data_IF_575603477549
#
_entry.id   IF_575603477549
#
_cell.length_a   1.000
_cell.length_b   1.000
_cell.length_c   1.000
_cell.angle_alpha   90.00
_cell.angle_beta   90.00
_cell.angle_gamma   90.00
#
_symmetry.space_group_name_H-M   'P 1'
#
loop_
_entity.id
_entity.type
_entity.pdbx_description
1 polymer ?
#
# COMPACT_ATOMS: atom_id res chain seq x y z
N UNK A 1 21.77 56.97 11.00
CA UNK A 1 22.31 56.88 9.95
C UNK A 1 23.02 55.62 9.61
N UNK A 2 22.28 54.50 8.80
CA UNK A 2 22.97 53.50 7.78
C UNK A 2 21.63 52.87 7.76
N UNK A 3 21.67 52.50 6.65
CA UNK A 3 20.68 51.70 6.05
C UNK A 3 20.74 50.38 6.08
N UNK A 4 19.80 49.63 6.15
CA UNK A 4 19.52 48.00 6.17
C UNK A 4 18.48 47.95 5.26
N UNK A 5 19.09 47.24 4.27
CA UNK A 5 18.04 46.96 3.19
C UNK A 5 17.98 45.16 2.98
N UNK A 6 16.36 45.22 3.12
CA UNK A 6 15.56 44.00 3.16
C UNK A 6 16.14 43.56 2.26
N UNK A 7 16.26 42.49 1.66
CA UNK A 7 16.05 41.29 0.61
C UNK A 7 14.67 41.23 0.17
N UNK A 8 14.13 41.19 -0.70
CA UNK A 8 12.63 40.45 -0.78
C UNK A 8 12.75 39.15 -1.09
N UNK A 9 11.91 38.00 -0.25
CA UNK A 9 11.88 36.80 -0.31
C UNK A 9 11.00 36.68 -1.86
N UNK A 10 11.69 35.47 -2.58
CA UNK A 10 10.59 35.92 -3.92
C UNK A 10 9.85 34.29 -3.85
N UNK A 11 8.63 34.53 -4.07
CA UNK A 11 7.48 34.00 -3.76
C UNK A 11 7.42 33.40 -5.26
N UNK A 12 7.50 31.66 -5.34
CA UNK A 12 7.24 30.84 -6.88
C UNK A 12 5.75 30.91 -6.85
N UNK A 13 5.24 31.42 -7.64
CA UNK A 13 3.74 31.25 -7.92
C UNK A 13 3.99 32.06 -9.24
N UNK A 14 3.46 31.05 -10.08
CA UNK A 14 3.13 31.44 -11.70
C UNK A 14 4.76 31.25 -12.61
N UNK A 15 3.61 30.12 -13.20
CA UNK A 15 4.29 30.11 -14.50
C UNK A 15 3.17 28.38 -15.18
N UNK A 16 1.89 28.91 -15.19
CA UNK A 16 1.30 28.31 -15.94
C UNK A 16 0.18 28.85 -16.31
N UNK A 17 0.20 29.77 -17.93
CA UNK A 17 -0.69 30.44 -18.30
C UNK A 17 0.03 30.44 -20.11
N UNK A 18 -0.68 29.84 -20.69
CA UNK A 18 -0.97 30.23 -22.14
C UNK A 18 -0.44 29.83 -23.44
N UNK A 19 -0.85 28.82 -23.92
CA UNK A 19 -0.45 28.33 -25.50
C UNK A 19 -1.89 27.77 -25.74
N UNK A 20 -2.58 28.81 -26.29
CA UNK A 20 -3.90 28.70 -27.18
C UNK A 20 -2.83 29.34 -28.59
N UNK A 21 -3.28 28.66 -29.46
CA UNK A 21 -2.89 28.77 -30.96
C UNK A 21 -3.90 28.21 -31.83
N UNK A 22 -5.03 29.19 -32.39
CA UNK A 22 -6.11 28.92 -33.25
C UNK A 22 -5.03 28.77 -34.54
N UNK A 23 -5.81 27.79 -35.17
CA UNK A 23 -5.51 27.43 -36.60
C UNK A 23 -7.16 27.22 -36.87
N UNK A 24 -7.60 28.08 -38.10
CA UNK A 24 -8.56 28.00 -38.47
C UNK A 24 -8.91 27.19 -39.86
N UNK A 25 -9.84 27.14 -40.35
CA UNK A 25 -10.61 26.73 -41.39
C UNK A 25 -10.20 26.30 -42.51
N UNK A 26 -10.27 25.11 -42.66
CA UNK A 26 -10.79 24.70 -44.34
C UNK A 26 -11.81 23.59 -44.35
N UNK A 27 -12.97 24.43 -45.13
CA UNK A 27 -14.24 23.71 -45.18
C UNK A 27 -13.74 23.02 -46.55
N UNK A 28 -14.68 21.64 -46.49
CA UNK A 28 -15.62 21.02 -48.16
C UNK A 28 -16.05 19.98 -47.61
N UNK A 29 -17.30 20.41 -47.55
CA UNK A 29 -17.89 19.01 -48.16
C UNK A 29 -18.01 17.42 -47.79
N UNK A 30 -19.22 16.80 -47.41
CA UNK A 30 -19.83 15.78 -48.16
C UNK A 30 -19.19 14.37 -47.66
N UNK A 31 -19.00 14.17 -46.11
CA UNK A 31 -19.25 12.47 -45.74
C UNK A 31 -20.28 12.48 -44.89
N UNK A 32 -21.50 11.66 -45.50
CA UNK A 32 -22.10 10.95 -44.21
C UNK A 32 -21.70 10.89 -43.02
N UNK A 33 -21.82 11.42 -42.09
CA UNK A 33 -21.24 10.99 -40.97
C UNK A 33 -21.63 9.85 -40.57
N UNK A 34 -20.73 8.50 -40.01
CA UNK A 34 -21.46 7.30 -39.29
C UNK A 34 -21.36 8.17 -37.69
N UNK A 35 -22.78 8.25 -36.84
CA UNK A 35 -22.59 8.47 -36.08
C UNK A 35 -21.85 7.77 -35.05
N UNK A 36 -21.19 8.10 -34.43
CA UNK A 36 -20.04 7.62 -33.73
C UNK A 36 -21.08 7.06 -32.69
N UNK A 37 -20.93 5.59 -32.39
CA UNK A 37 -21.38 5.58 -31.46
C UNK A 37 -21.01 5.79 -29.71
N UNK A 38 -21.30 6.84 -29.05
CA UNK A 38 -21.20 6.60 -27.46
C UNK A 38 -20.31 5.49 -27.60
N UNK A 39 -18.74 5.70 -26.54
CA UNK A 39 -17.69 5.03 -26.51
C UNK A 39 -19.25 4.06 -25.16
N UNK A 40 -18.79 2.94 -25.32
CA UNK A 40 -19.63 1.60 -24.18
C UNK A 40 -18.95 2.75 -22.88
N UNK A 41 -19.52 2.70 -22.04
CA UNK A 41 -19.06 3.13 -20.51
C UNK A 41 -19.49 1.75 -19.10
N UNK A 42 -18.78 1.72 -18.27
CA UNK A 42 -19.37 0.52 -17.25
C UNK A 42 -19.62 1.22 -16.17
N UNK A 43 -21.02 1.43 -15.96
CA UNK A 43 -21.74 2.25 -14.95
C UNK A 43 -21.45 1.84 -13.63
N UNK A 44 -20.92 2.98 -12.73
CA UNK A 44 -20.48 2.90 -11.30
C UNK A 44 -21.89 2.00 -10.51
N UNK A 45 -21.39 1.17 -9.94
CA UNK A 45 -23.02 0.62 -8.96
C UNK A 45 -21.80 0.05 -7.82
N UNK A 46 -21.94 0.91 -7.04
CA UNK A 46 -21.60 0.51 -5.33
C UNK A 46 -22.36 -0.44 -4.72
N UNK A 47 -23.21 -0.75 -4.89
CA UNK A 47 -24.12 -1.59 -4.48
C UNK A 47 -24.40 -3.18 -5.29
N UNK A 48 -23.71 -3.32 -6.10
CA UNK A 48 -23.11 -4.39 -7.10
C UNK A 48 -22.04 -5.42 -6.37
N UNK A 49 -22.00 -6.30 -5.87
CA UNK A 49 -21.20 -7.11 -5.47
C UNK A 49 -20.42 -7.64 -6.46
N UNK A 50 -21.04 -8.07 -8.24
CA UNK A 50 -19.77 -7.98 -9.13
C UNK A 50 -19.28 -7.22 -10.04
N UNK A 51 -19.71 -6.09 -9.78
CA UNK A 51 -18.75 -4.67 -9.88
C UNK A 51 -17.83 -4.47 -9.21
N UNK A 52 -18.23 -4.63 -7.98
CA UNK A 52 -17.07 -4.85 -7.02
C UNK A 52 -15.97 -5.33 -6.77
N UNK A 53 -16.71 -6.95 -6.93
CA UNK A 53 -15.36 -7.42 -7.25
C UNK A 53 -14.05 -7.32 -8.40
N UNK A 54 -14.81 -7.25 -9.62
CA UNK A 54 -14.42 -6.61 -11.16
C UNK A 54 -13.66 -5.54 -11.07
N UNK A 55 -14.26 -4.35 -10.20
CA UNK A 55 -13.33 -3.37 -9.89
C UNK A 55 -12.78 -3.11 -8.94
N UNK A 56 -12.47 -4.20 -8.03
CA UNK A 56 -11.28 -4.51 -7.03
C UNK A 56 -10.22 -4.79 -7.50
N UNK A 57 -10.05 -6.11 -8.42
CA UNK A 57 -9.49 -6.67 -9.26
C UNK A 57 -8.86 -5.80 -10.39
N UNK A 58 -9.30 -4.93 -11.17
CA UNK A 58 -8.92 -3.68 -11.92
C UNK A 58 -7.94 -2.97 -11.17
N UNK A 59 -7.93 -2.89 -9.69
CA UNK A 59 -7.37 -1.83 -8.78
C UNK A 59 -6.24 -2.42 -8.19
N UNK A 60 -6.32 -3.12 -7.95
CA UNK A 60 -4.96 -4.31 -7.75
C UNK A 60 -3.85 -4.34 -8.97
N UNK A 61 -4.14 -5.14 -10.21
CA UNK A 61 -3.57 -5.48 -10.86
C UNK A 61 -4.08 -5.38 -11.94
N UNK A 62 -3.43 -6.26 -13.41
CA UNK A 62 -4.15 -6.07 -14.88
C UNK A 62 -4.91 -7.19 -14.88
N UNK A 63 -6.39 -7.52 -15.12
CA UNK A 63 -7.18 -8.45 -15.08
C UNK A 63 -6.85 -9.26 -15.88
N UNK A 64 -5.92 -8.86 -17.21
CA UNK A 64 -5.40 -9.48 -18.27
C UNK A 64 -4.28 -10.47 -18.31
N UNK A 65 -4.21 -10.41 -16.80
CA UNK A 65 -2.69 -11.22 -16.02
C UNK A 65 -1.46 -10.84 -15.99
N UNK A 66 -1.20 -9.59 -16.59
CA UNK A 66 0.02 -9.04 -16.70
C UNK A 66 0.24 -8.59 -15.55
N UNK A 67 1.09 -8.57 -14.95
CA UNK A 67 2.39 -7.92 -14.12
C UNK A 67 2.08 -6.45 -13.49
N UNK A 68 1.65 -5.95 -12.42
CA UNK A 68 2.27 -4.51 -12.13
C UNK A 68 2.97 -4.94 -11.01
N UNK A 69 3.51 -3.06 -10.63
CA UNK A 69 4.53 -2.76 -9.42
C UNK A 69 3.44 -2.02 -8.73
N UNK A 70 3.74 -2.09 -7.54
CA UNK A 70 3.20 -1.03 -6.47
C UNK A 70 4.02 -0.60 -5.66
N UNK A 71 3.73 0.56 -4.77
CA UNK A 71 5.28 1.55 -4.35
C UNK A 71 4.27 2.16 -3.52
N UNK A 72 5.21 2.15 -2.04
CA UNK A 72 4.03 2.95 -0.85
C UNK A 72 5.58 3.68 -0.23
N UNK A 73 5.49 5.03 0.01
CA UNK A 73 6.41 5.26 0.47
C UNK A 73 6.12 6.22 1.56
N UNK A 74 6.72 6.47 2.60
CA UNK A 74 6.09 7.47 3.88
C UNK A 74 7.28 7.66 5.03
N UNK A 75 6.59 7.62 6.60
CA UNK A 75 7.25 8.03 7.40
C UNK A 75 6.88 6.56 8.62
N UNK A 76 7.48 6.45 9.41
CA UNK A 76 7.16 5.29 10.85
C UNK A 76 7.52 6.17 12.04
N UNK A 77 6.50 6.58 12.44
CA UNK A 77 6.42 7.72 13.87
C UNK A 77 6.70 6.66 14.87
N UNK A 78 6.89 6.89 16.55
CA UNK A 78 7.01 6.50 17.55
C UNK A 78 5.99 7.35 18.34
N UNK A 79 5.24 6.80 19.15
CA UNK A 79 3.81 7.41 19.37
C UNK A 79 4.19 6.84 21.12
N UNK A 80 4.71 7.64 22.09
CA UNK A 80 4.47 7.70 23.57
C UNK A 80 3.71 8.08 24.34
N UNK A 81 2.91 7.61 25.48
CA UNK A 81 2.12 8.74 26.21
C UNK A 81 3.02 9.86 27.27
N UNK A 82 2.54 10.86 26.72
CA UNK A 82 2.83 11.80 27.09
C UNK A 82 4.13 12.90 26.53
N UNK A 83 4.93 12.17 25.29
CA UNK A 83 5.69 12.56 24.57
C UNK A 83 5.01 13.22 23.47
N UNK A 84 6.14 13.87 22.49
CA UNK A 84 5.67 14.39 21.63
C UNK A 84 5.97 13.47 20.29
N UNK A 85 4.90 13.29 19.54
CA UNK A 85 5.39 12.36 17.95
C UNK A 85 6.72 12.73 17.96
N UNK A 86 7.58 11.36 17.16
CA UNK A 86 9.13 11.46 17.14
C UNK A 86 9.03 10.78 15.38
N UNK A 87 9.07 11.18 14.29
CA UNK A 87 9.74 10.88 12.99
C UNK A 87 10.93 9.86 13.17
N UNK A 88 10.73 8.49 13.67
CA UNK A 88 11.87 7.45 13.96
C UNK A 88 12.31 7.16 12.51
N UNK A 89 12.13 6.50 11.52
CA UNK A 89 12.46 6.55 10.18
C UNK A 89 11.35 6.29 9.23
N UNK A 90 12.15 6.50 7.73
CA UNK A 90 11.44 6.45 6.37
C UNK A 90 10.95 5.16 5.75
N UNK A 91 10.27 4.28 5.36
CA UNK A 91 10.11 3.41 4.72
C UNK A 91 9.88 3.38 3.22
N UNK A 92 9.89 2.41 2.85
CA UNK A 92 9.32 1.98 1.11
C UNK A 92 8.91 0.48 0.77
N UNK A 93 8.32 0.51 0.34
CA UNK A 93 7.19 -0.92 0.20
C UNK A 93 7.09 -0.78 -1.09
N UNK A 94 8.24 -2.05 -1.59
CA UNK A 94 8.34 -2.89 -2.98
C UNK A 94 7.15 -3.95 -3.48
N UNK A 95 6.32 -4.15 -3.96
CA UNK A 95 5.18 -5.15 -4.35
C UNK A 95 4.96 -5.58 -5.88
N UNK A 96 5.54 -7.09 -6.45
CA UNK A 96 4.77 -6.93 -7.53
C UNK A 96 3.63 -7.64 -7.33
N UNK A 97 2.68 -7.55 -8.40
CA UNK A 97 1.62 -8.36 -7.70
C UNK A 97 0.54 -8.79 -9.41
N UNK A 98 0.05 -9.84 -9.41
CA UNK A 98 -0.91 -10.01 -10.56
C UNK A 98 -2.06 -10.96 -10.04
N UNK A 99 -3.29 -10.39 -10.81
CA UNK A 99 -3.99 -11.18 -10.51
C UNK A 99 -4.83 -12.11 -11.82
N UNK A 100 -5.20 -13.29 -11.30
CA UNK A 100 -5.87 -13.73 -12.36
C UNK A 100 -7.18 -14.71 -12.11
N UNK A 101 -8.05 -14.22 -13.48
CA UNK A 101 -9.71 -14.82 -13.11
C UNK A 101 -9.42 -16.46 -13.15
N UNK A 102 -10.58 -16.73 -12.06
CA UNK A 102 -10.96 -18.26 -12.54
C UNK A 102 -12.03 -18.31 -13.03
N UNK A 103 -12.82 -19.97 -12.99
CA UNK A 103 -13.45 -20.43 -13.96
C UNK A 103 -14.88 -19.89 -12.85
N UNK A 104 -15.16 -20.02 -11.37
CA UNK A 104 -16.54 -19.22 -10.80
C UNK A 104 -16.40 -17.60 -11.21
N UNK A 105 -15.63 -16.60 -11.99
CA UNK A 105 -15.50 -15.55 -11.93
C UNK A 105 -14.76 -14.77 -10.69
N UNK A 106 -14.18 -15.41 -9.71
CA UNK A 106 -12.89 -14.47 -8.62
C UNK A 106 -12.00 -14.63 -9.51
N UNK A 107 -11.16 -13.89 -8.59
CA UNK A 107 -9.60 -13.41 -9.26
C UNK A 107 -8.82 -14.23 -8.20
N UNK A 108 -7.59 -14.72 -8.35
CA UNK A 108 -6.48 -14.80 -7.16
C UNK A 108 -5.71 -13.95 -7.92
N UNK A 109 -5.56 -12.73 -6.45
CA UNK A 109 -4.36 -12.17 -6.43
C UNK A 109 -3.08 -12.37 -5.59
N UNK A 110 -2.03 -12.44 -6.55
CA UNK A 110 -1.11 -13.09 -5.92
C UNK A 110 0.31 -12.25 -6.29
N UNK A 111 0.85 -11.87 -4.74
CA UNK A 111 1.67 -10.66 -4.90
C UNK A 111 3.07 -11.16 -4.08
N UNK A 112 4.14 -10.43 -4.21
CA UNK A 112 5.38 -10.79 -3.61
C UNK A 112 5.72 -9.15 -2.79
N UNK A 113 5.97 -9.08 -1.46
CA UNK A 113 6.38 -7.33 -1.06
C UNK A 113 7.29 -7.44 -0.27
N UNK A 114 7.94 -6.69 -0.14
CA UNK A 114 8.88 -6.28 0.76
C UNK A 114 9.01 -4.80 1.39
N UNK A 115 9.21 -4.92 2.60
CA UNK A 115 8.94 -3.46 3.39
C UNK A 115 10.79 -3.34 3.89
N UNK A 116 11.33 -1.79 3.31
CA UNK A 116 12.26 -1.38 3.86
C UNK A 116 12.62 -0.04 4.29
N UNK A 117 13.37 -0.13 5.51
CA UNK A 117 13.53 1.26 6.09
C UNK A 117 14.29 1.83 5.99
N UNK A 118 13.82 3.28 5.93
CA UNK A 118 15.36 4.01 5.20
C UNK A 118 15.53 5.83 6.61
N UNK A 119 16.37 6.00 6.39
CA UNK A 119 16.94 7.02 7.19
C UNK A 119 15.97 8.26 6.44
N UNK A 120 15.26 9.13 7.32
CA UNK A 120 14.14 9.60 6.98
C UNK A 120 14.51 11.18 6.36
N UNK A 121 15.83 12.07 6.59
CA UNK A 121 16.23 12.39 5.79
C UNK A 121 17.43 12.17 4.67
N UNK A 122 17.85 11.36 4.56
CA UNK A 122 19.18 11.37 3.16
C UNK A 122 18.11 10.24 2.20
N UNK A 123 17.22 8.89 3.03
CA UNK A 123 16.73 7.84 2.10
C UNK A 123 17.12 6.81 2.19
N UNK A 124 18.48 6.70 2.55
CA UNK A 124 19.46 5.84 2.61
C UNK A 124 18.96 4.88 3.14
N UNK A 125 18.78 3.63 2.50
CA UNK A 125 17.96 1.79 3.32
C UNK A 125 18.97 1.41 4.68
N UNK A 126 18.58 1.31 5.29
CA UNK A 126 19.26 1.16 6.48
C UNK A 126 18.94 -0.38 7.07
N UNK A 127 20.61 -0.59 7.18
CA UNK A 127 20.46 -2.13 7.87
C UNK A 127 21.03 -2.12 9.61
N UNK A 128 21.14 -1.29 10.08
CA UNK A 128 21.05 -0.64 11.38
C UNK A 128 20.70 0.35 11.89
N UNK A 129 19.89 0.84 13.01
CA UNK A 129 19.32 1.91 13.52
C UNK A 129 19.59 2.32 14.65
N UNK A 130 19.84 3.56 15.27
CA UNK A 130 20.29 3.57 16.94
C UNK A 130 19.07 3.56 17.21
N UNK A 131 18.09 3.12 18.19
CA UNK A 131 17.00 3.70 18.84
C UNK A 131 16.93 4.73 19.81
N UNK A 132 16.61 5.96 19.23
CA UNK A 132 16.26 6.67 20.59
C UNK A 132 15.85 6.72 21.78
N UNK A 133 15.07 5.46 22.01
CA UNK A 133 14.04 4.89 23.48
C UNK A 133 15.36 4.53 24.50
N UNK A 134 16.10 3.43 23.29
CA UNK A 134 16.51 2.38 24.46
C UNK A 134 17.96 2.65 24.46
N UNK A 135 18.34 3.48 23.69
CA UNK A 135 19.86 4.33 23.28
C UNK A 135 20.70 2.72 22.55
N UNK A 136 20.58 1.63 22.27
CA UNK A 136 21.06 0.70 21.57
C UNK A 136 20.83 0.85 20.07
N UNK A 137 22.22 0.38 19.56
CA UNK A 137 22.22 0.34 17.79
C UNK A 137 21.51 -1.03 17.97
N UNK A 138 21.01 -1.20 17.32
CA UNK A 138 19.79 -2.56 16.66
C UNK A 138 19.96 -2.78 15.04
N UNK A 139 20.12 -4.65 14.70
CA UNK A 139 19.90 -4.40 13.29
C UNK A 139 18.24 -4.45 13.03
N UNK A 140 18.47 -3.38 11.91
CA UNK A 140 17.20 -3.73 10.95
C UNK A 140 16.78 -4.56 10.30
N UNK A 141 15.25 -5.26 10.92
CA UNK A 141 14.57 -6.41 9.59
C UNK A 141 14.03 -6.13 8.84
N UNK A 142 13.55 -6.33 7.63
CA UNK A 142 12.87 -5.89 6.42
C UNK A 142 11.94 -7.12 6.64
N UNK A 143 10.51 -6.16 6.44
CA UNK A 143 9.47 -7.26 5.95
C UNK A 143 9.72 -7.61 4.74
N UNK A 144 9.24 -9.18 4.37
CA UNK A 144 9.27 -9.74 3.17
C UNK A 144 8.23 -11.05 3.57
N UNK A 145 7.11 -10.57 2.23
CA UNK A 145 6.24 -11.34 2.00
C UNK A 145 6.07 -11.90 0.50
N UNK A 146 6.66 -13.46 0.68
CA UNK A 146 6.03 -14.39 -0.72
C UNK A 146 6.01 -15.58 -0.08
N UNK A 147 5.13 -16.78 -0.31
CA UNK A 147 3.69 -15.17 -0.65
C UNK A 147 3.00 -14.58 -0.28
N UNK A 148 2.07 -13.85 -0.64
CA UNK A 148 1.03 -12.66 0.03
C UNK A 148 -0.32 -13.01 -1.13
N UNK A 149 -0.91 -13.84 -0.92
CA UNK A 149 -2.21 -14.05 -1.78
C UNK A 149 -3.37 -14.18 -1.00
N UNK A 150 -4.40 -13.64 -2.47
CA UNK A 150 -5.67 -12.91 -1.86
C UNK A 150 -6.62 -13.68 -3.29
N UNK A 151 -7.80 -13.89 -2.62
CA UNK A 151 -8.85 -14.14 -3.59
C UNK A 151 -9.54 -12.94 -3.76
N UNK A 152 -10.08 -12.56 -4.45
CA UNK A 152 -11.38 -11.29 -4.73
C UNK A 152 -12.51 -12.04 -4.99
N UNK A 153 -13.86 -12.17 -4.63
CA UNK A 153 -14.64 -12.69 -5.23
C UNK A 153 -15.89 -11.73 -4.83
N UNK A 154 -17.04 -12.38 -5.12
CA UNK A 154 -18.20 -11.37 -5.00
C UNK A 154 -18.64 -11.64 -3.69
N UNK A 155 -18.54 -12.53 -2.96
CA UNK A 155 -18.79 -12.74 -1.66
C UNK A 155 -17.38 -12.66 -0.78
N UNK A 156 -17.33 -11.98 0.46
CA UNK A 156 -16.62 -11.67 1.67
C UNK A 156 -16.04 -13.00 1.52
N UNK A 157 -14.66 -12.99 1.86
CA UNK A 157 -13.43 -14.15 1.85
C UNK A 157 -12.66 -14.53 3.38
N UNK A 158 -12.36 -15.23 3.48
CA UNK A 158 -11.67 -15.68 4.67
C UNK A 158 -10.34 -14.49 5.01
N UNK A 159 -10.31 -13.96 6.03
CA UNK A 159 -8.67 -13.31 6.00
C UNK A 159 -7.21 -13.91 5.46
N UNK A 160 -6.74 -13.62 4.77
CA UNK A 160 -5.45 -14.03 3.89
C UNK A 160 -4.65 -14.83 5.22
N UNK A 161 -4.33 -14.16 6.39
CA UNK A 161 -3.57 -14.82 7.27
C UNK A 161 -4.34 -15.83 8.41
N UNK A 162 -4.58 -16.85 8.78
CA UNK A 162 -4.90 -17.42 9.10
C UNK A 162 -4.73 -16.85 11.01
N UNK A 163 -5.49 -17.12 11.95
CA UNK A 163 -5.92 -16.77 13.19
C UNK A 163 -6.16 -15.14 13.52
N UNK A 164 -6.10 -14.37 12.27
CA UNK A 164 -6.61 -12.85 12.57
C UNK A 164 -7.70 -12.53 12.65
N UNK A 165 -8.12 -12.75 14.17
CA UNK A 165 -9.39 -11.69 14.03
C UNK A 165 -9.91 -10.59 13.44
N UNK A 166 -10.67 -9.83 12.61
CA UNK A 166 -10.96 -8.91 11.87
C UNK A 166 -11.89 -8.48 12.25
N UNK A 167 -12.27 -7.27 13.32
CA UNK A 167 -13.13 -6.21 13.40
C UNK A 167 -13.84 -5.52 12.11
N UNK A 168 -14.93 -5.88 12.18
CA UNK A 168 -16.04 -5.39 10.90
C UNK A 168 -16.29 -5.96 9.75
N UNK A 169 -14.97 -7.24 9.67
CA UNK A 169 -15.87 -8.24 8.16
C UNK A 169 -15.90 -9.78 9.08
N UNK A 170 -16.24 -9.82 10.29
CA UNK A 170 -15.45 -10.86 10.95
C UNK A 170 -16.35 -12.19 10.87
N UNK A 171 -17.90 -11.96 9.73
CA UNK A 171 -18.40 -13.44 9.14
C UNK A 171 -18.42 -13.81 7.96
N UNK A 172 -17.60 -15.00 7.16
CA UNK A 172 -17.44 -15.32 6.11
C UNK A 172 -18.91 -16.14 5.13
N UNK A 173 -19.88 -15.87 5.67
CA UNK A 173 -21.35 -16.51 5.89
C UNK A 173 -21.74 -16.00 4.43
N UNK A 174 -21.31 -15.98 3.24
CA UNK A 174 -21.66 -15.58 2.37
C UNK A 174 -22.33 -14.36 1.60
N UNK A 175 -21.76 -13.35 2.40
CA UNK A 175 -22.09 -12.20 3.05
C UNK A 175 -21.33 -11.43 1.17
N UNK A 176 -22.69 -10.25 0.62
CA UNK A 176 -21.96 -10.23 -0.58
C UNK A 176 -20.44 -9.17 -0.25
N UNK A 177 -19.53 -8.86 -1.30
CA UNK A 177 -18.63 -8.16 -0.89
C UNK A 177 -18.70 -6.62 -2.03
N UNK A 178 -18.89 -5.93 -0.65
CA UNK A 178 -19.40 -4.47 -0.95
C UNK A 178 -18.18 -3.71 -0.22
N UNK A 179 -17.25 -3.00 -0.87
CA UNK A 179 -16.10 -1.67 -0.58
C UNK A 179 -17.09 -0.94 0.07
N UNK A 180 -16.47 -0.02 1.08
CA UNK A 180 -16.80 1.56 1.02
C UNK A 180 -16.62 2.91 0.53
N UNK A 181 -17.45 2.52 -0.66
CA UNK A 181 -16.87 3.43 -1.73
C UNK A 181 -17.74 5.10 -1.63
N UNK A 182 -17.37 6.27 -2.25
CA UNK A 182 -18.10 7.74 -2.33
C UNK A 182 -17.58 8.49 -3.34
N UNK A 183 -18.23 9.20 -3.59
CA UNK A 183 -17.98 10.11 -4.41
C UNK A 183 -16.82 11.38 -3.80
N UNK A 184 -15.96 11.85 -4.44
CA UNK A 184 -15.12 13.15 -3.86
C UNK A 184 -15.04 13.98 -5.09
N UNK A 185 -16.45 14.96 -5.38
CA UNK A 185 -16.24 15.45 -6.37
C UNK A 185 -17.08 14.69 -7.71
N UNK A 186 -16.89 15.94 -8.71
CA UNK A 186 -17.72 15.03 -10.01
C UNK A 186 -16.91 13.73 -10.54
N UNK A 187 -15.53 13.99 -10.57
CA UNK A 187 -14.33 13.06 -11.35
C UNK A 187 -13.52 12.18 -10.27
N UNK A 188 -13.74 12.09 -9.23
CA UNK A 188 -13.16 11.40 -8.57
C UNK A 188 -13.56 10.26 -7.60
N UNK A 189 -13.93 8.94 -7.85
CA UNK A 189 -14.43 8.09 -6.91
C UNK A 189 -13.29 7.13 -5.81
N UNK A 190 -13.23 7.71 -4.54
CA UNK A 190 -12.97 7.62 -3.25
C UNK A 190 -13.26 5.87 -2.55
N UNK A 191 -12.59 5.22 -2.98
CA UNK A 191 -12.49 4.07 -1.96
C UNK A 191 -12.05 4.10 -0.56
N UNK A 192 -12.64 3.68 0.98
CA UNK A 192 -12.31 3.78 2.06
C UNK A 192 -12.11 2.67 2.46
N UNK A 193 -11.02 1.69 2.90
CA UNK A 193 -10.72 0.20 3.16
C UNK A 193 -10.06 0.70 4.79
N UNK A 194 -10.94 -0.25 5.94
CA UNK A 194 -10.24 -0.14 6.85
C UNK A 194 -10.16 -1.50 7.73
N UNK A 195 -8.90 -2.00 8.31
CA UNK A 195 -8.54 -3.33 8.97
C UNK A 195 -8.29 -3.19 10.30
N UNK A 196 -9.27 -3.56 10.79
CA UNK A 196 -8.51 -3.81 12.79
C UNK A 196 -8.95 -5.24 13.19
N UNK A 197 -7.08 -5.66 13.70
CA UNK A 197 -6.94 -6.60 13.89
C UNK A 197 -6.36 -6.78 15.57
N UNK A 198 -7.15 -7.83 16.12
CA UNK A 198 -6.36 -8.17 17.42
C UNK A 198 -6.32 -9.53 17.41
N UNK A 199 -5.09 -10.42 17.44
CA UNK A 199 -5.07 -11.48 17.53
C UNK A 199 -3.79 -11.98 18.53
N UNK A 200 -3.75 -13.16 18.56
CA UNK A 200 -2.55 -13.61 19.81
C UNK A 200 -1.06 -13.09 18.77
N UNK A 201 -0.04 -12.85 19.82
CA UNK A 201 1.19 -12.89 19.13
C UNK A 201 2.05 -13.55 18.90
N UNK A 202 2.97 -14.27 17.82
CA UNK A 202 3.39 -14.98 17.83
C UNK A 202 4.83 -15.42 18.30
N UNK A 203 5.03 -13.85 18.92
CA UNK A 203 6.26 -13.86 20.09
C UNK A 203 5.98 -13.90 21.50
N UNK A 204 5.81 -15.40 22.10
CA UNK A 204 5.88 -14.83 23.06
C UNK A 204 6.61 -14.17 24.04
N UNK A 205 6.48 -13.45 25.13
CA UNK A 205 7.03 -12.78 25.97
C UNK A 205 8.32 -13.60 26.73
N UNK A 206 7.53 -15.02 27.04
CA UNK A 206 8.75 -15.34 28.01
C UNK A 206 10.00 -15.87 26.69
N UNK A 207 9.89 -16.05 25.83
CA UNK A 207 10.88 -16.39 24.73
C UNK A 207 11.28 -15.15 23.86
N UNK A 208 10.38 -14.39 24.04
CA UNK A 208 10.94 -13.04 23.24
C UNK A 208 10.93 -11.76 24.24
N UNK A 209 11.88 -11.31 25.57
CA UNK A 209 11.05 -10.42 25.93
C UNK A 209 11.37 -9.43 25.62
N UNK A 210 12.40 -8.81 24.92
CA UNK A 210 12.80 -7.77 24.25
C UNK A 210 12.19 -7.29 23.23
N UNK A 211 11.24 -8.21 22.02
CA UNK A 211 10.73 -8.18 20.98
C UNK A 211 8.88 -8.38 20.92
N UNK A 212 9.28 -8.98 21.93
CA UNK A 212 7.57 -9.10 22.22
C UNK A 212 6.53 -7.93 22.99
N UNK A 213 5.73 -7.45 22.19
CA UNK A 213 4.87 -6.13 22.91
C UNK A 213 3.85 -6.83 23.87
N UNK A 214 3.52 -8.17 24.14
CA UNK A 214 2.86 -8.87 25.03
C UNK A 214 2.07 -10.13 23.96
N UNK A 215 1.49 -10.57 25.03
CA UNK A 215 0.81 -11.62 24.21
C UNK A 215 -0.31 -11.69 23.39
N UNK A 216 -0.96 -10.17 23.24
CA UNK A 216 -1.51 -9.81 21.91
C UNK A 216 -1.71 -8.68 21.15
N UNK A 217 -1.38 -8.85 19.64
CA UNK A 217 -1.30 -7.91 18.94
C UNK A 217 -2.66 -6.93 18.34
N UNK A 218 -2.14 -6.15 18.63
CA UNK A 218 -3.40 -4.62 17.97
C UNK A 218 -3.12 -3.60 16.92
N UNK A 219 -3.44 -4.14 15.88
CA UNK A 219 -3.35 -3.23 14.72
C UNK A 219 -4.48 -2.54 14.08
N UNK A 220 -4.29 -1.55 13.27
CA UNK A 220 -4.95 -1.11 12.33
C UNK A 220 -4.28 -0.63 11.02
N UNK A 221 -5.34 -0.60 9.99
CA UNK A 221 -5.16 0.09 8.72
C UNK A 221 -5.80 0.48 8.23
N UNK A 222 -5.67 1.70 7.71
CA UNK A 222 -6.51 2.49 6.86
C UNK A 222 -6.55 2.77 5.38
N UNK A 223 -6.94 2.54 4.36
CA UNK A 223 -6.50 2.63 2.85
C UNK A 223 -7.12 3.97 2.65
N UNK A 224 -7.21 4.85 1.53
CA UNK A 224 -7.86 5.61 0.69
C UNK A 224 -7.42 5.61 -0.43
N UNK A 225 -7.71 5.03 -1.28
CA UNK A 225 -7.90 4.96 -2.98
C UNK A 225 -8.10 6.28 -3.64
N UNK A 226 -7.87 7.28 -4.46
CA UNK A 226 -8.12 8.17 -4.92
C UNK A 226 -8.33 7.86 -6.29
N UNK A 227 -9.22 7.84 -7.37
CA UNK A 227 -9.65 6.69 -8.19
C UNK A 227 -10.31 7.78 -9.10
N UNK A 228 -10.14 8.10 -10.64
CA UNK A 228 -10.48 8.73 -11.56
C UNK A 228 -11.76 7.79 -12.02
N UNK A 229 -12.59 8.67 -11.54
CA UNK A 229 -13.75 8.25 -12.18
C UNK A 229 -14.04 7.78 -14.03
N UNK A 230 -13.62 8.68 -14.39
CA UNK A 230 -13.46 8.17 -16.30
C UNK A 230 -12.91 6.93 -16.50
N UNK A 231 -11.85 6.25 -15.74
CA UNK A 231 -11.02 5.28 -15.50
C UNK A 231 -11.69 4.21 -15.10
N UNK A 232 -12.28 4.39 -14.06
CA UNK A 232 -13.46 3.16 -13.81
C UNK A 232 -14.72 3.08 -14.77
N UNK A 233 -15.04 3.80 -15.80
CA UNK A 233 -16.03 3.56 -16.43
C UNK A 233 -15.45 3.07 -17.60
N UNK A 234 -14.12 3.17 -17.95
CA UNK A 234 -13.61 3.11 -19.46
C UNK A 234 -13.63 1.37 -19.31
N UNK A 235 -14.23 0.76 -19.96
CA UNK A 235 -14.01 -0.78 -20.70
C UNK A 235 -12.87 -1.16 -20.78
N UNK A 236 -12.12 -0.42 -21.60
CA UNK A 236 -10.95 -0.90 -22.02
C UNK A 236 -10.01 -0.64 -21.23
N UNK A 237 -9.79 -0.10 -19.88
CA UNK A 237 -8.68 -0.54 -18.53
C UNK A 237 -8.86 -1.64 -17.87
N UNK A 238 -8.25 -2.29 -18.31
CA UNK A 238 -8.11 -3.89 -17.49
C UNK A 238 -7.23 -3.91 -16.15
N UNK A 239 -6.80 -2.49 -16.05
CA UNK A 239 -5.88 -2.20 -14.99
C UNK A 239 -6.28 -0.22 -14.61
N UNK A 240 -6.53 -0.31 -13.44
CA UNK A 240 -7.14 0.86 -13.06
C UNK A 240 -6.48 1.83 -12.53
N UNK A 241 -4.84 2.28 -12.59
CA UNK A 241 -4.02 2.90 -10.97
C UNK A 241 -4.80 3.91 -10.82
N UNK A 242 -4.48 3.50 -9.19
CA UNK A 242 -5.08 4.19 -8.09
C UNK A 242 -3.78 4.56 -7.41
N UNK A 243 -3.90 6.49 -7.10
CA UNK A 243 -3.00 6.90 -5.81
C UNK A 243 -3.77 6.80 -4.64
N UNK A 244 -3.08 6.74 -3.33
CA UNK A 244 -3.68 6.65 -2.21
C UNK A 244 -2.74 6.96 -0.85
N UNK A 245 -3.42 6.98 0.27
CA UNK A 245 -3.10 6.74 0.98
C UNK A 245 -2.96 5.58 2.15
N UNK A 246 -2.14 5.48 2.96
CA UNK A 246 -1.59 4.20 3.84
C UNK A 246 -1.51 5.24 5.29
N UNK A 247 -1.88 4.52 6.39
CA UNK A 247 -1.97 4.93 7.70
C UNK A 247 -2.05 3.17 8.00
N UNK A 248 -1.02 3.19 9.23
CA UNK A 248 -1.10 1.73 9.73
C UNK A 248 -0.73 1.90 11.59
N UNK A 249 -1.58 1.75 12.71
CA UNK A 249 -1.25 1.96 14.05
C UNK A 249 -0.82 0.48 14.46
N UNK A 250 0.61 0.05 15.02
CA UNK A 250 0.39 -1.18 15.47
C UNK A 250 1.51 -1.46 16.74
N UNK A 251 1.75 -2.12 17.53
CA UNK A 251 3.17 -2.31 18.50
C UNK A 251 4.21 -1.58 17.53
N UNK A 252 5.27 -1.58 18.70
CA UNK A 252 6.75 -1.42 18.52
C UNK A 252 7.44 -2.62 17.46
N UNK A 253 7.82 -2.31 16.35
CA UNK A 253 8.54 -3.55 15.80
C UNK A 253 9.26 -4.36 16.49
N UNK A 254 9.19 -5.84 16.27
CA UNK A 254 10.44 -6.70 17.17
C UNK A 254 11.66 -6.22 17.24
N UNK A 255 12.52 -6.15 16.09
CA UNK A 255 14.03 -5.74 16.30
C UNK A 255 13.83 -4.36 16.75
N UNK A 256 13.07 -3.11 17.01
CA UNK A 256 13.55 -2.29 17.83
C UNK A 256 13.52 -2.23 19.35
N UNK A 257 13.32 -3.72 19.84
CA UNK A 257 13.40 -3.92 21.23
C UNK A 257 13.29 -3.78 22.40
N UNK A 258 12.07 -2.75 22.12
CA UNK A 258 11.18 -1.92 22.77
C UNK A 258 10.27 -3.16 23.68
N UNK A 259 10.24 -3.98 24.03
CA UNK A 259 9.27 -5.15 24.56
C UNK A 259 7.96 -4.48 24.80
N UNK A 260 7.33 -4.57 25.70
CA UNK A 260 5.95 -4.01 26.20
C UNK A 260 6.54 -2.60 27.04
N UNK A 261 7.17 -1.76 26.36
CA UNK A 261 7.70 -0.16 26.88
C UNK A 261 6.01 0.30 26.24
N UNK A 262 5.35 1.68 27.34
CA UNK A 262 4.23 2.19 26.47
C UNK A 262 4.73 2.60 25.15
N UNK A 263 3.58 2.63 24.57
CA UNK A 263 3.72 3.49 22.93
C UNK A 263 3.69 2.26 21.92
N UNK A 264 3.33 3.03 20.58
CA UNK A 264 3.45 2.06 19.56
C UNK A 264 3.93 2.70 18.71
N UNK A 265 3.96 2.29 17.22
CA UNK A 265 4.59 2.98 15.71
C UNK A 265 3.35 3.24 15.00
N UNK A 266 3.23 4.32 14.27
CA UNK A 266 2.55 4.39 13.19
C UNK A 266 3.41 4.93 12.01
N UNK A 267 2.75 4.11 11.00
CA UNK A 267 2.79 4.59 9.46
C UNK A 267 1.79 5.39 9.23
N UNK A 268 2.49 6.56 8.31
CA UNK A 268 1.53 7.67 7.33
C UNK A 268 3.04 7.47 5.91
N UNK A 269 1.99 6.93 4.82
CA UNK A 269 2.42 7.06 3.65
C UNK A 269 1.45 7.30 2.65
N UNK A 270 2.25 6.90 1.26
CA UNK A 270 1.00 7.54 0.63
C UNK A 270 1.73 5.99 -0.97
N UNK A 271 1.02 5.51 -1.34
CA UNK A 271 0.99 4.32 -2.19
C UNK A 271 0.76 5.02 -4.18
N UNK A 272 1.15 3.99 -4.81
CA UNK A 272 0.47 3.95 -6.35
C UNK A 272 1.27 2.59 -7.13
N UNK A 273 -0.08 2.55 -8.18
CA UNK A 273 0.43 1.53 -8.92
C UNK A 273 1.03 1.86 -10.26
N UNK A 274 1.88 0.62 -10.82
CA UNK A 274 1.83 0.92 -12.01
C UNK A 274 2.52 0.02 -12.83
N UNK A 275 2.33 0.08 -14.42
CA UNK A 275 2.87 -1.40 -14.94
C UNK A 275 4.27 -0.96 -15.37
N UNK A 276 5.00 -0.14 -14.94
CA UNK A 276 6.49 -0.13 -15.16
C UNK A 276 7.29 0.22 -14.04
N UNK A 277 8.52 -0.71 -12.97
CA UNK A 277 8.90 -0.15 -11.77
C UNK A 277 9.52 1.44 -12.12
N UNK A 278 9.73 2.43 -13.42
CA UNK A 278 10.45 3.46 -13.82
C UNK A 278 9.92 4.37 -12.35
N UNK A 279 9.28 4.47 -11.66
CA UNK A 279 8.64 5.44 -10.15
C UNK A 279 9.30 4.87 -9.32
N UNK A 280 9.81 3.91 -9.12
CA UNK A 280 10.66 3.27 -7.88
C UNK A 280 11.83 3.71 -7.66
N UNK A 281 12.04 4.09 -6.21
CA UNK A 281 13.60 4.27 -5.93
C UNK A 281 14.46 3.73 -6.85
N UNK A 282 15.59 4.21 -7.14
CA UNK A 282 16.61 3.50 -7.39
C UNK A 282 17.53 2.91 -6.72
N UNK A 283 17.76 2.68 -5.40
CA UNK A 283 18.51 2.39 -4.48
C UNK A 283 17.46 0.55 -3.37
N UNK A 284 16.09 1.48 -3.85
CA UNK A 284 15.32 0.58 -3.78
C UNK A 284 15.00 -0.96 -4.39
N UNK A 285 14.80 -0.40 -6.08
CA UNK A 285 15.28 -1.15 -6.98
C UNK A 285 16.14 -2.24 -6.94
N UNK A 286 17.65 -1.43 -6.35
CA UNK A 286 18.97 -2.23 -6.12
C UNK A 286 18.54 -3.53 -5.21
N UNK A 287 18.28 -2.83 -3.90
CA UNK A 287 18.36 -3.52 -2.83
C UNK A 287 17.70 -5.18 -3.12
N UNK A 288 16.22 -4.68 -4.21
CA UNK A 288 15.54 -6.06 -4.16
C UNK A 288 16.10 -6.64 -5.42
N UNK A 289 16.86 -6.38 -6.20
CA UNK A 289 17.33 -6.93 -7.22
C UNK A 289 18.44 -7.94 -6.38
N UNK A 290 19.38 -7.36 -5.40
CA UNK A 290 20.20 -7.92 -4.61
C UNK A 290 19.97 -8.70 -3.66
N UNK A 291 18.86 -8.48 -3.00
CA UNK A 291 18.62 -9.58 -1.77
C UNK A 291 17.60 -10.04 -2.28
N UNK A 292 16.37 -9.88 -2.86
CA UNK A 292 15.51 -10.51 -2.92
C UNK A 292 14.74 -10.66 -4.39
N UNK A 293 15.58 -11.14 -5.39
CA UNK A 293 16.11 -11.05 -7.07
C UNK A 293 14.40 -11.95 -6.99
N UNK A 294 13.97 -12.82 -6.71
CA UNK A 294 12.78 -13.09 -7.12
C UNK A 294 11.72 -12.31 -7.34
N UNK A 295 11.57 -11.57 -6.25
CA UNK A 295 10.43 -10.11 -6.00
C UNK A 295 10.17 -9.55 -7.33
N UNK A 296 11.07 -9.21 -8.18
CA UNK A 296 10.78 -8.52 -9.34
C UNK A 296 9.87 -9.51 -10.32
N UNK A 297 9.59 -10.80 -9.91
CA UNK A 297 8.49 -11.47 -11.06
C UNK A 297 7.38 -11.80 -10.30
N UNK A 298 6.07 -10.85 -10.28
CA UNK A 298 4.89 -11.37 -9.67
C UNK A 298 4.70 -13.10 -9.87
N UNK A 299 4.19 -13.76 -9.04
CA UNK A 299 3.64 -15.29 -8.72
C UNK A 299 2.68 -15.63 -9.98
N UNK A 300 3.03 -16.85 -11.35
CA UNK A 300 2.39 -17.27 -12.14
C UNK A 300 1.09 -18.02 -11.52
N UNK A 301 0.90 -18.74 -10.00
CA UNK A 301 0.19 -19.52 -10.04
C UNK A 301 -0.09 -19.48 -8.55
N UNK A 302 -0.73 -20.02 -7.74
CA UNK A 302 -1.06 -19.63 -6.29
C UNK A 302 -0.22 -20.76 -5.64
N UNK A 303 0.36 -20.41 -4.62
CA UNK A 303 1.39 -21.30 -3.84
C UNK A 303 1.64 -21.12 -2.62
N UNK A 304 1.76 -21.48 -1.79
CA UNK A 304 1.99 -22.11 -0.12
C UNK A 304 0.96 -21.05 0.65
N UNK A 305 1.36 -21.46 2.13
CA UNK A 305 0.58 -20.75 2.47
C UNK A 305 1.17 -18.95 2.74
N UNK A 306 0.38 -18.20 3.00
CA UNK A 306 0.71 -17.08 3.42
C UNK A 306 1.43 -16.82 4.74
N UNK A 307 2.48 -16.32 5.25
CA UNK A 307 3.03 -15.60 6.68
C UNK A 307 3.16 -14.37 6.69
N UNK A 308 2.88 -14.29 8.26
CA UNK A 308 2.76 -12.75 8.28
C UNK A 308 4.10 -12.57 8.76
N UNK A 309 4.60 -11.43 8.53
CA UNK A 309 5.75 -10.54 9.19
C UNK A 309 6.55 -10.71 10.47
N UNK A 310 5.11 -11.15 11.48
CA UNK A 310 6.13 -11.86 12.76
C UNK A 310 6.12 -13.73 12.26
N UNK A 311 5.28 -13.98 11.81
CA UNK A 311 5.62 -15.30 11.43
C UNK A 311 6.99 -15.56 10.50
N UNK A 312 7.63 -14.66 9.93
CA UNK A 312 8.61 -14.74 9.31
C UNK A 312 9.93 -14.24 10.55
N UNK A 313 9.40 -12.92 11.03
CA UNK A 313 10.29 -12.99 12.20
C UNK A 313 10.41 -14.29 13.20
N UNK A 314 9.88 -14.64 13.72
CA UNK A 314 9.98 -15.80 14.63
C UNK A 314 10.47 -16.92 14.11
N UNK A 315 10.63 -17.54 13.09
CA UNK A 315 11.27 -18.29 11.63
C UNK A 315 13.00 -17.67 11.76
N UNK A 316 13.10 -16.62 11.27
CA UNK A 316 14.45 -16.23 10.87
C UNK A 316 15.47 -15.40 11.73
N UNK A 317 14.73 -14.87 12.62
CA UNK A 317 15.26 -14.23 14.01
C UNK A 317 15.82 -15.33 15.24
N UNK A 318 16.72 -14.76 16.08
CA UNK A 318 16.74 -15.25 17.62
C UNK A 318 16.72 -14.07 18.50
N UNK A 319 15.92 -14.47 19.72
CA UNK A 319 15.87 -13.67 20.45
C UNK A 319 16.81 -13.38 21.28
N UNK A 320 17.12 -11.46 21.21
CA UNK A 320 18.12 -10.75 21.41
C UNK A 320 18.48 -11.09 23.25
N UNK A 321 19.96 -10.78 23.62
CA UNK A 321 20.16 -11.33 24.69
C UNK A 321 19.40 -10.35 26.01
N UNK A 322 18.99 -10.90 26.82
CA UNK A 322 18.36 -9.96 28.03
C UNK A 322 19.58 -9.40 28.67
N UNK A 323 19.34 -8.07 28.92
CA UNK A 323 20.83 -7.04 30.01
C UNK A 323 20.65 -7.39 31.55
#
# INVERSE_FOLDING_TARGET
MTDETASPIATRRGALGLGMASLAAAATAGAAGKASAKPAIIPIEFDNPIWNRETAARLQANTNGEQVYGHCTGIVCGVRPGEAVRTLLGFEVFSTIRVLRQADGSYQRMTKEAILYTDPKTGDILDEWDNPYTKERVKVVEVHNDPYNWIIASTVQPPALPGVMTTGQATHDGKPYLLKWSMLGPDTVLLTEDFHGYYPSLLDPAHWPRESSGPMIQSSELFRYFISRADLENPAKTFVPANGSWVRVQPWLPWMLMGTAPGHVMYDGVFCASYTAEYIPANVLERIKTKYPSFMTAPEKWYGPNYSSLEHYALEQTPAPVK
#
